data_IF_671089509266
#
_entry.id   IF_671089509266
#
_cell.length_a   1.000
_cell.length_b   1.000
_cell.length_c   1.000
_cell.angle_alpha   90.00
_cell.angle_beta   90.00
_cell.angle_gamma   90.00
#
_symmetry.space_group_name_H-M   'P 1'
#
loop_
_entity.id
_entity.type
_entity.pdbx_description
1 polymer ?
#
# COMPACT_ATOMS: atom_id res chain seq x y z
N UNK A 1 1.88 8.27 -16.04
CA UNK A 1 1.12 8.17 -15.19
C UNK A 1 1.74 7.25 -13.85
N UNK A 2 1.41 8.25 -12.96
CA UNK A 2 1.99 7.74 -11.41
C UNK A 2 2.01 6.41 -11.10
N UNK A 3 2.67 5.81 -10.71
CA UNK A 3 2.78 4.06 -10.08
C UNK A 3 3.48 4.41 -8.92
N UNK A 4 3.05 3.17 -8.23
CA UNK A 4 4.14 2.66 -6.63
C UNK A 4 4.35 1.82 -6.59
N UNK A 5 5.98 1.96 -6.33
CA UNK A 5 5.94 0.23 -5.82
C UNK A 5 5.88 0.04 -4.49
N UNK A 6 5.42 -1.46 -4.23
CA UNK A 6 4.36 -1.86 -2.78
C UNK A 6 5.02 -3.05 -2.69
N UNK A 7 5.41 -3.32 -1.24
CA UNK A 7 6.19 -4.37 -0.56
C UNK A 7 4.61 -4.90 -0.03
N UNK A 8 4.69 -6.02 -0.65
CA UNK A 8 3.01 -7.03 -0.21
C UNK A 8 3.69 -8.15 0.68
N UNK A 9 3.44 -8.09 2.11
CA UNK A 9 3.96 -9.52 2.90
C UNK A 9 3.00 -10.57 3.20
N UNK A 10 2.41 -11.76 3.36
CA UNK A 10 2.23 -12.28 3.56
C UNK A 10 2.04 -13.28 4.56
N UNK A 11 2.20 -12.92 6.41
CA UNK A 11 2.17 -13.15 7.62
C UNK A 11 2.65 -14.51 7.81
N UNK A 12 1.35 -15.24 7.15
CA UNK A 12 1.50 -16.42 7.37
C UNK A 12 2.11 -17.72 6.94
N UNK A 13 2.61 -16.96 5.28
CA UNK A 13 3.14 -18.02 4.13
C UNK A 13 4.82 -17.13 4.51
N UNK A 14 5.13 -16.07 5.52
CA UNK A 14 6.17 -15.08 4.85
C UNK A 14 6.94 -15.02 3.67
N UNK A 15 6.06 -14.98 2.44
CA UNK A 15 6.02 -14.30 1.33
C UNK A 15 6.25 -13.16 1.32
N UNK A 16 6.65 -12.77 0.33
CA UNK A 16 6.88 -11.10 -0.02
C UNK A 16 6.45 -10.92 -1.17
N UNK A 17 5.91 -10.26 -2.00
CA UNK A 17 5.58 -9.69 -3.28
C UNK A 17 5.42 -8.31 -3.76
N UNK A 18 6.47 -8.26 -4.69
CA UNK A 18 6.55 -6.45 -4.97
C UNK A 18 5.02 -6.23 -6.16
N UNK A 19 4.46 -5.45 -5.63
CA UNK A 19 3.12 -5.10 -6.54
C UNK A 19 2.98 -3.49 -7.03
N UNK A 20 3.02 -3.64 -8.53
CA UNK A 20 2.98 -1.90 -9.21
C UNK A 20 1.92 -1.88 -9.27
N UNK A 21 1.13 -1.19 -8.24
CA UNK A 21 -0.24 -0.50 -8.58
C UNK A 21 -0.42 0.98 -9.02
N UNK A 22 -0.99 1.23 -10.12
CA UNK A 22 -1.16 2.77 -11.13
C UNK A 22 -2.05 3.37 -10.21
N UNK A 23 -1.71 4.84 -10.37
CA UNK A 23 -2.71 5.95 -10.21
C UNK A 23 -3.80 5.49 -10.41
N UNK A 24 -4.75 5.78 -9.65
CA UNK A 24 -6.40 5.72 -10.52
C UNK A 24 -6.73 4.43 -10.74
N UNK A 25 -6.17 3.25 -10.58
CA UNK A 25 -6.24 1.53 -10.70
C UNK A 25 -6.39 0.67 -9.71
N UNK A 26 -6.91 -0.21 -9.50
CA UNK A 26 -7.05 -1.30 -8.68
C UNK A 26 -6.09 -2.13 -8.80
N UNK A 27 -4.88 -2.48 -7.78
CA UNK A 27 -4.47 -3.92 -7.37
C UNK A 27 -4.93 -4.90 -6.70
N UNK A 28 -4.78 -5.98 -6.66
CA UNK A 28 -5.16 -7.32 -5.47
C UNK A 28 -3.50 -7.77 -5.08
N UNK A 29 -4.02 -8.24 -3.88
CA UNK A 29 -3.03 -8.78 -3.23
C UNK A 29 -3.53 -10.02 -2.04
N UNK A 30 -3.73 -11.30 -2.37
CA UNK A 30 -4.46 -12.11 -1.67
C UNK A 30 -6.03 -11.94 -1.41
N UNK A 31 -6.46 -11.23 0.07
CA UNK A 31 -7.96 -10.61 -0.53
C UNK A 31 -8.06 -9.74 -0.12
N UNK A 32 -6.79 -8.55 -0.19
CA UNK A 32 -6.53 -7.28 -0.51
C UNK A 32 -7.12 -6.39 -1.63
N UNK A 33 -8.13 -6.16 -1.75
CA UNK A 33 -7.95 -4.77 -2.79
C UNK A 33 -7.64 -3.27 -2.42
N UNK A 34 -6.54 -2.96 -3.67
CA UNK A 34 -5.77 -1.92 -3.04
C UNK A 34 -5.98 -0.74 -4.18
N UNK A 35 -6.46 0.11 -3.91
CA UNK A 35 -7.30 1.18 -4.23
C UNK A 35 -5.94 2.71 -4.15
N UNK A 36 -4.57 2.67 -5.18
CA UNK A 36 -3.97 4.02 -5.06
C UNK A 36 -4.50 4.88 -6.22
N UNK A 37 -4.95 6.09 -4.58
CA UNK A 37 -5.32 7.50 -5.19
C UNK A 37 -4.53 8.61 -5.53
N UNK A 38 -3.21 8.29 -5.02
CA UNK A 38 -2.06 9.66 -5.32
C UNK A 38 -0.47 8.95 -5.07
N UNK A 39 0.17 9.20 -5.18
CA UNK A 39 1.40 8.55 -4.99
C UNK A 39 2.50 10.21 -5.59
N UNK A 40 3.39 10.55 -4.33
CA UNK A 40 4.42 11.45 -4.39
C UNK A 40 6.00 11.21 -4.10
N UNK A 41 6.69 10.68 -4.57
CA UNK A 41 8.24 10.93 -4.75
C UNK A 41 8.64 12.06 -4.82
N UNK A 42 10.34 12.01 -3.77
CA UNK A 42 10.56 13.35 -3.36
C UNK A 42 11.64 13.29 -4.80
N UNK A 43 12.42 14.06 -5.27
CA UNK A 43 13.61 14.33 -6.05
C UNK A 43 14.67 13.69 -5.70
N UNK A 44 15.78 13.22 -7.26
CA UNK A 44 16.85 12.43 -6.64
C UNK A 44 18.06 13.04 -5.66
N UNK A 45 17.79 14.27 -5.65
CA UNK A 45 18.83 15.32 -5.00
C UNK A 45 18.21 15.20 -3.76
N UNK A 46 17.53 14.82 -3.11
CA UNK A 46 17.09 14.63 -1.62
C UNK A 46 16.94 13.39 -1.35
N UNK A 47 16.90 13.37 -0.20
CA UNK A 47 16.39 11.85 0.92
C UNK A 47 15.63 11.28 -0.07
N UNK A 48 15.75 10.04 -0.52
CA UNK A 48 14.60 8.96 -0.98
C UNK A 48 13.49 8.82 0.05
N UNK A 49 12.15 9.70 -0.44
CA UNK A 49 10.93 8.94 0.38
C UNK A 49 10.17 8.98 -0.44
N UNK A 50 8.73 8.37 -0.05
CA UNK A 50 7.50 8.36 -1.11
C UNK A 50 6.65 8.47 0.06
N UNK A 51 5.16 8.97 -0.79
CA UNK A 51 3.78 8.92 0.36
C UNK A 51 3.22 8.38 -0.57
N UNK A 52 2.33 7.38 -0.28
CA UNK A 52 1.33 7.09 -1.13
C UNK A 52 -0.31 7.13 -0.93
N UNK A 53 -1.23 8.04 -0.86
CA UNK A 53 -2.85 8.15 -0.32
C UNK A 53 -3.57 6.66 -0.76
N UNK A 54 -3.85 5.76 -0.35
CA UNK A 54 -4.51 4.62 -0.58
C UNK A 54 -6.13 3.60 0.74
N UNK A 55 -6.61 3.25 -0.54
CA UNK A 55 -7.69 2.54 0.17
C UNK A 55 -7.59 1.17 -0.03
N UNK A 56 -7.80 0.62 1.37
CA UNK A 56 -7.47 -1.08 0.97
C UNK A 56 -8.69 -1.68 1.50
N UNK A 57 -9.55 -2.57 0.59
CA UNK A 57 -10.42 -3.34 1.78
C UNK A 57 -10.04 -5.01 1.33
N UNK A 58 -10.80 -5.55 2.27
CA UNK A 58 -10.22 -7.32 2.28
C UNK A 58 -11.86 -7.61 1.97
N UNK A 59 -11.96 -8.50 1.03
CA UNK A 59 -13.15 -9.40 0.80
C UNK A 59 -13.53 -10.62 1.82
N UNK A 60 -12.82 -10.64 2.57
CA UNK A 60 -13.26 -11.54 3.90
C UNK A 60 -13.93 -10.48 5.10
N UNK A 61 -13.98 -9.17 5.18
CA UNK A 61 -14.68 -8.37 5.77
C UNK A 61 -16.36 -8.41 5.61
N UNK A 62 -16.61 -8.34 6.68
CA UNK A 62 -18.31 -8.31 6.83
C UNK A 62 -18.70 -7.40 5.29
N UNK A 63 -19.91 -7.67 5.07
CA UNK A 63 -20.85 -6.58 4.41
C UNK A 63 -21.05 -5.22 4.97
N UNK A 64 -20.55 -4.10 4.54
CA UNK A 64 -20.35 -2.30 4.85
C UNK A 64 -19.77 -2.72 6.38
N UNK A 65 -18.68 -3.02 6.30
CA UNK A 65 -17.34 -2.94 7.14
C UNK A 65 -17.05 -1.75 6.08
N UNK A 66 -15.80 -0.78 7.28
CA UNK A 66 -14.99 -0.14 6.66
C UNK A 66 -13.59 -0.58 6.21
N UNK A 67 -12.53 0.20 5.33
CA UNK A 67 -12.14 -0.79 4.87
C UNK A 67 -11.05 -1.20 5.65
N UNK A 68 -10.27 -1.73 5.62
CA UNK A 68 -9.47 -2.66 6.26
C UNK A 68 -7.79 -1.04 6.40
N UNK A 69 -7.92 -0.43 5.65
CA UNK A 69 -7.15 0.93 5.38
C UNK A 69 -7.36 2.09 4.89
N UNK A 70 -7.40 3.34 5.26
CA UNK A 70 -7.65 4.25 4.09
C UNK A 70 -6.72 5.45 4.48
N UNK A 71 -5.64 5.85 4.33
CA UNK A 71 -4.53 6.44 4.80
C UNK A 71 -3.25 7.05 4.03
N UNK A 72 -2.18 7.61 4.45
CA UNK A 72 -1.44 7.97 3.68
C UNK A 72 -0.40 6.83 3.96
N UNK A 73 0.58 6.63 3.15
CA UNK A 73 1.72 5.66 4.05
C UNK A 73 2.97 6.23 3.00
N UNK A 74 4.59 6.36 4.18
CA UNK A 74 5.57 6.62 4.01
C UNK A 74 6.41 5.68 3.91
N UNK A 75 7.58 5.52 2.90
CA UNK A 75 8.52 4.81 2.79
C UNK A 75 9.01 4.71 4.06
N UNK A 76 9.69 6.08 4.24
CA UNK A 76 10.82 6.18 5.56
C UNK A 76 10.10 6.27 6.79
N UNK A 77 8.47 6.52 6.81
CA UNK A 77 8.28 6.23 7.97
C UNK A 77 6.74 5.71 8.72
N UNK A 78 7.45 4.03 8.13
CA UNK A 78 5.93 3.34 8.00
C UNK A 78 4.97 2.94 9.06
N UNK A 79 5.95 3.51 10.23
CA UNK A 79 5.57 3.45 12.15
C UNK A 79 4.29 4.51 12.00
N UNK A 80 4.13 5.66 11.54
CA UNK A 80 3.18 7.10 11.38
C UNK A 80 1.75 6.30 11.14
N UNK A 81 1.65 5.72 9.67
CA UNK A 81 0.36 5.13 9.37
C UNK A 81 0.73 3.81 8.76
N UNK A 82 0.34 2.54 9.79
CA UNK A 82 0.67 1.22 8.97
C UNK A 82 -1.04 0.52 8.52
N UNK A 83 -0.87 -0.32 7.97
CA UNK A 83 -2.12 -1.56 7.50
C UNK A 83 -2.02 -2.60 9.01
N UNK A 84 -3.02 -1.70 9.58
CA UNK A 84 -2.90 -2.80 11.00
C UNK A 84 -3.86 -4.05 10.65
N UNK A 85 -3.45 -5.10 9.93
CA UNK A 85 -3.47 -6.17 9.71
C UNK A 85 -3.54 -7.65 9.57
N UNK A 86 -4.50 -8.59 10.21
CA UNK A 86 -3.64 -9.62 10.83
C UNK A 86 -3.09 -10.31 9.97
N UNK A 87 -3.68 -10.90 8.70
CA UNK A 87 -2.69 -11.53 7.63
C UNK A 87 -1.56 -10.65 7.12
N UNK A 88 -1.84 -10.00 6.51
CA UNK A 88 -0.83 -9.11 5.42
C UNK A 88 -0.18 -7.93 5.93
N UNK A 89 0.92 -7.67 5.52
CA UNK A 89 1.43 -6.08 5.71
C UNK A 89 1.77 -5.66 4.48
N UNK A 90 1.40 -4.32 4.11
CA UNK A 90 1.93 -3.71 2.76
C UNK A 90 2.60 -2.23 3.04
N UNK A 91 3.61 -1.92 2.33
CA UNK A 91 4.58 -0.77 2.56
C UNK A 91 4.97 -0.21 1.10
N UNK A 92 4.98 1.00 0.97
CA UNK A 92 5.30 1.66 -0.08
C UNK A 92 6.98 1.62 0.15
N UNK A 93 7.33 1.62 -1.13
CA UNK A 93 9.04 1.58 -1.60
C UNK A 93 8.88 2.72 -1.93
N UNK A 94 8.33 3.18 -3.31
CA UNK A 94 8.76 4.36 -3.97
C UNK A 94 6.84 4.49 -4.50
N UNK A 95 7.78 5.94 -5.35
CA UNK A 95 6.56 6.47 -6.72
C UNK A 95 7.37 6.72 -7.71
N UNK A 96 6.87 6.03 -8.84
CA UNK A 96 6.86 6.54 -9.99
C UNK A 96 6.16 7.32 -11.41
#
# INVERSE_FOLDING_TARGET
MRSARLQALDKVTARITIIEARVGETATFGSLTINLRACHGRPQDEVPDAAAWMEMSDSRAAPGSPPAFRGWMFANAPGVNMLEHPVYDIRVLECR
#
